data_IF_571255540849
#
_entry.id   IF_571255540849
#
_cell.length_a   1.000
_cell.length_b   1.000
_cell.length_c   1.000
_cell.angle_alpha   90.00
_cell.angle_beta   90.00
_cell.angle_gamma   90.00
#
_symmetry.space_group_name_H-M   'P 1'
#
loop_
_entity.id
_entity.type
_entity.pdbx_description
1 polymer ?
#
# COMPACT_ATOMS: atom_id res chain seq x y z
N UNK A 1 6.53 31.38 -6.44
CA UNK A 1 5.79 29.99 -6.32
C UNK A 1 6.88 29.08 -5.73
N UNK A 2 7.04 27.60 -5.39
CA UNK A 2 8.11 26.62 -5.32
C UNK A 2 8.20 25.95 -6.30
N UNK A 3 9.17 26.17 -7.69
CA UNK A 3 8.96 25.22 -8.95
C UNK A 3 10.06 24.42 -8.77
N UNK A 4 9.86 23.45 -8.86
CA UNK A 4 11.41 21.98 -8.84
C UNK A 4 12.37 22.97 -9.99
N UNK A 5 13.52 22.52 -9.13
CA UNK A 5 14.49 23.80 -10.22
C UNK A 5 15.00 22.40 -11.29
N UNK A 6 15.07 20.86 -10.44
CA UNK A 6 15.50 20.01 -11.84
C UNK A 6 14.53 18.45 -11.60
N UNK A 7 14.47 17.75 -12.26
CA UNK A 7 13.68 16.55 -12.24
C UNK A 7 14.31 15.69 -11.24
N UNK A 8 13.64 14.51 -10.62
CA UNK A 8 13.98 14.05 -9.84
C UNK A 8 14.65 12.84 -10.44
N UNK A 9 15.55 12.20 -9.90
CA UNK A 9 16.35 10.70 -10.76
C UNK A 9 14.70 9.43 -10.42
N UNK A 10 15.33 8.57 -11.40
CA UNK A 10 14.63 7.50 -11.58
C UNK A 10 14.57 6.66 -10.51
N UNK A 11 15.36 6.34 -9.85
CA UNK A 11 16.11 5.52 -8.11
C UNK A 11 15.50 6.38 -7.36
N UNK A 12 15.08 8.00 -7.15
CA UNK A 12 14.74 8.57 -5.85
C UNK A 12 13.50 8.59 -5.77
N UNK A 13 12.90 8.79 -7.41
CA UNK A 13 11.67 8.54 -7.49
C UNK A 13 11.03 7.46 -6.75
N UNK A 14 11.59 6.16 -7.55
CA UNK A 14 11.18 4.82 -6.92
C UNK A 14 11.41 4.48 -5.71
N UNK A 15 12.50 4.92 -4.68
CA UNK A 15 12.83 5.01 -3.43
C UNK A 15 11.49 5.79 -2.60
N UNK A 16 11.12 6.76 -3.10
CA UNK A 16 10.21 7.80 -2.16
C UNK A 16 8.94 6.78 -2.57
N UNK A 17 8.81 6.15 -3.30
CA UNK A 17 7.28 5.14 -3.61
C UNK A 17 7.21 3.86 -2.71
N UNK A 18 8.52 3.44 -1.56
CA UNK A 18 8.41 2.10 -1.29
C UNK A 18 7.27 1.81 -0.07
N UNK A 19 6.31 3.20 0.14
CA UNK A 19 5.37 3.05 1.20
C UNK A 19 4.03 3.22 0.54
N UNK A 20 3.83 3.29 -0.65
CA UNK A 20 2.88 3.40 -0.96
C UNK A 20 1.81 1.91 -1.16
N UNK A 21 2.05 1.27 -1.04
CA UNK A 21 1.90 -0.45 -1.25
C UNK A 21 0.72 -0.32 -0.62
N UNK A 22 -0.53 -1.14 -0.68
CA UNK A 22 -1.53 -1.77 0.00
C UNK A 22 -1.24 -2.70 0.89
N UNK A 23 -1.35 -2.34 1.81
CA UNK A 23 -1.55 -4.28 2.62
C UNK A 23 -2.72 -4.97 2.63
N UNK A 24 -2.32 -6.00 2.08
CA UNK A 24 -3.77 -7.38 2.63
C UNK A 24 -4.31 -6.92 3.94
N UNK A 25 -5.52 -7.21 3.66
CA UNK A 25 -6.24 -7.37 5.12
C UNK A 25 -6.12 -8.19 5.48
N UNK A 26 -6.28 -8.97 6.91
CA UNK A 26 -6.20 -10.21 7.11
C UNK A 26 -7.43 -10.79 7.11
N UNK A 27 -7.40 -11.66 6.68
CA UNK A 27 -9.04 -12.65 6.28
C UNK A 27 -9.03 -13.94 7.40
N UNK A 28 -10.31 -14.11 7.29
CA UNK A 28 -10.47 -15.36 8.42
C UNK A 28 -11.98 -15.78 7.75
N UNK A 29 -11.61 -16.97 7.62
CA UNK A 29 -12.80 -18.03 7.58
C UNK A 29 -13.81 -18.23 8.70
N UNK A 30 -15.38 -17.78 8.31
CA UNK A 30 -15.69 -17.95 9.66
C UNK A 30 -16.22 -19.52 9.89
N UNK A 31 -16.04 -20.37 10.78
CA UNK A 31 -16.29 -21.96 11.25
C UNK A 31 -18.05 -22.08 10.84
N UNK A 32 -19.22 -20.96 11.21
CA UNK A 32 -20.46 -21.48 11.25
C UNK A 32 -20.94 -21.08 9.95
N UNK A 33 -20.34 -20.35 9.10
CA UNK A 33 -21.11 -20.02 7.58
C UNK A 33 -20.13 -20.07 7.01
N UNK A 34 -19.24 -20.61 6.69
CA UNK A 34 -17.80 -20.46 5.84
C UNK A 34 -17.57 -19.35 5.03
N UNK A 35 -18.37 -18.39 5.14
CA UNK A 35 -18.20 -16.80 4.74
C UNK A 35 -17.00 -16.24 5.30
N UNK A 36 -15.89 -15.25 4.22
CA UNK A 36 -14.94 -14.79 4.40
C UNK A 36 -14.96 -13.86 5.32
N UNK A 37 -14.44 -13.33 6.31
CA UNK A 37 -14.81 -12.00 7.20
C UNK A 37 -13.21 -11.24 7.58
N UNK A 38 -13.32 -10.09 7.71
CA UNK A 38 -12.22 -9.36 8.16
C UNK A 38 -11.90 -9.57 9.45
N UNK A 39 -10.99 -10.18 9.97
CA UNK A 39 -10.64 -10.54 11.32
C UNK A 39 -10.53 -9.29 12.08
N UNK A 40 -11.42 -9.63 13.20
CA UNK A 40 -11.57 -8.31 14.10
C UNK A 40 -10.36 -8.71 15.50
#
# INVERSE_FOLDING_TARGET
MAHPKRKISKTRRDKRRTHYKAVLPTLATCPTTGTVHIYH
#
